data_IF_174881636495
#
_entry.id   IF_174881636495
#
_cell.length_a   1.000
_cell.length_b   1.000
_cell.length_c   1.000
_cell.angle_alpha   90.00
_cell.angle_beta   90.00
_cell.angle_gamma   90.00
#
_symmetry.space_group_name_H-M   'P 1'
#
loop_
_entity.id
_entity.type
_entity.pdbx_description
1 polymer ?
#
# COMPACT_ATOMS: atom_id res chain seq x y z
N UNK A 1 -9.99 -43.27 -7.52
CA UNK A 1 -11.40 -44.26 -7.20
C UNK A 1 -12.02 -43.65 -5.85
N UNK A 2 -13.16 -43.44 -5.67
CA UNK A 2 -13.69 -42.97 -4.60
C UNK A 2 -14.07 -44.05 -2.81
N UNK A 3 -13.03 -43.54 -2.15
CA UNK A 3 -13.19 -44.22 -0.75
C UNK A 3 -14.53 -45.09 -0.20
N UNK A 4 -14.75 -45.86 0.45
CA UNK A 4 -16.09 -45.86 0.77
C UNK A 4 -16.48 -44.95 1.99
N UNK A 5 -15.46 -43.83 2.74
CA UNK A 5 -15.83 -43.25 3.79
C UNK A 5 -16.14 -42.07 3.02
N UNK A 6 -16.00 -41.73 1.94
CA UNK A 6 -16.45 -40.64 0.62
C UNK A 6 -17.94 -41.07 0.56
N UNK A 7 -17.93 -42.57 -0.01
CA UNK A 7 -19.31 -42.34 -0.34
C UNK A 7 -20.70 -42.92 0.74
N UNK A 8 -20.03 -43.05 1.90
CA UNK A 8 -21.02 -42.98 2.77
C UNK A 8 -21.50 -41.67 3.50
N UNK A 9 -20.40 -40.80 3.32
CA UNK A 9 -20.70 -39.25 3.60
C UNK A 9 -21.25 -38.85 2.58
N UNK A 10 -21.37 -38.69 1.27
CA UNK A 10 -22.14 -38.13 -0.13
C UNK A 10 -23.52 -38.76 0.10
N UNK A 11 -23.58 -40.02 0.84
CA UNK A 11 -24.92 -40.48 0.61
C UNK A 11 -26.07 -39.87 1.48
N UNK A 12 -25.43 -39.90 2.48
CA UNK A 12 -26.10 -39.06 3.85
C UNK A 12 -26.04 -37.67 3.96
N UNK A 13 -25.04 -36.98 3.33
CA UNK A 13 -25.21 -35.58 3.46
C UNK A 13 -26.26 -34.83 1.85
N UNK A 14 -25.76 -35.68 0.58
CA UNK A 14 -26.36 -34.86 -0.76
C UNK A 14 -27.66 -35.72 -1.01
N UNK A 15 -27.59 -37.26 -1.14
CA UNK A 15 -28.08 -38.05 -1.27
C UNK A 15 -30.04 -38.10 -0.94
N UNK A 16 -29.42 -37.99 0.59
CA UNK A 16 -30.88 -38.47 0.78
C UNK A 16 -31.74 -37.07 0.70
N UNK A 17 -33.02 -38.17 1.02
CA UNK A 17 -34.13 -37.34 0.18
C UNK A 17 -34.87 -36.09 0.97
N UNK A 18 -35.05 -36.88 2.14
CA UNK A 18 -35.40 -36.46 3.29
C UNK A 18 -34.81 -34.81 3.96
N UNK A 19 -33.49 -34.85 3.46
CA UNK A 19 -32.85 -33.87 3.56
C UNK A 19 -32.82 -32.69 2.69
N UNK A 20 -32.91 -33.12 1.70
CA UNK A 20 -33.11 -32.48 0.15
C UNK A 20 -34.18 -31.84 0.07
N UNK A 21 -35.23 -32.53 0.49
CA UNK A 21 -36.86 -32.00 0.53
C UNK A 21 -36.91 -30.57 1.72
N UNK A 22 -36.13 -31.17 2.62
CA UNK A 22 -35.96 -30.09 4.13
C UNK A 22 -35.12 -28.82 3.22
N UNK A 23 -34.26 -29.20 2.81
CA UNK A 23 -33.49 -27.63 2.23
C UNK A 23 -34.28 -27.02 1.48
N UNK A 24 -34.80 -27.86 0.14
CA UNK A 24 -35.69 -27.39 -0.66
C UNK A 24 -36.80 -26.64 -0.01
N UNK A 25 -37.24 -26.89 0.53
CA UNK A 25 -38.39 -26.43 1.63
C UNK A 25 -37.85 -24.71 2.17
N UNK A 26 -36.60 -24.83 2.98
CA UNK A 26 -35.66 -23.77 3.43
C UNK A 26 -35.34 -22.99 2.20
N UNK A 27 -34.96 -23.10 1.27
CA UNK A 27 -34.87 -21.86 0.07
C UNK A 27 -35.90 -21.52 -0.04
N UNK A 28 -37.36 -22.31 -0.42
CA UNK A 28 -38.54 -21.68 -1.06
C UNK A 28 -39.10 -20.84 0.29
N UNK A 29 -38.82 -20.87 1.27
CA UNK A 29 -39.39 -19.88 2.53
C UNK A 29 -38.83 -18.65 2.81
N UNK A 30 -37.55 -18.66 1.14
CA UNK A 30 -36.96 -17.16 1.38
C UNK A 30 -36.02 -16.57 2.11
N UNK A 31 -35.48 -17.61 3.21
CA UNK A 31 -34.39 -17.45 4.30
C UNK A 31 -33.29 -17.43 3.63
N UNK A 32 -32.89 -16.40 2.60
CA UNK A 32 -31.67 -15.78 2.23
C UNK A 32 -31.03 -14.81 3.82
N UNK A 33 -30.40 -15.49 4.49
CA UNK A 33 -29.40 -15.11 5.71
C UNK A 33 -28.78 -13.67 5.11
N UNK A 34 -28.96 -13.08 5.61
CA UNK A 34 -28.42 -11.79 4.85
C UNK A 34 -27.08 -11.70 4.89
N UNK A 35 -26.83 -12.08 4.24
CA UNK A 35 -24.64 -12.19 3.99
C UNK A 35 -24.42 -10.33 4.63
N UNK A 36 -23.80 -10.57 5.44
CA UNK A 36 -22.81 -9.25 5.91
C UNK A 36 -22.29 -8.99 5.00
N UNK A 37 -22.60 -7.59 4.35
CA UNK A 37 -21.30 -7.13 3.23
C UNK A 37 -19.98 -7.79 3.60
N UNK A 38 -19.53 -8.29 2.46
CA UNK A 38 -17.64 -8.55 2.73
C UNK A 38 -16.88 -7.59 3.47
N UNK A 39 -16.04 -7.73 4.36
CA UNK A 39 -15.27 -6.30 5.17
C UNK A 39 -14.78 -5.81 4.05
N UNK A 40 -15.82 -4.41 3.79
CA UNK A 40 -14.57 -3.84 2.97
C UNK A 40 -13.19 -3.74 2.91
N UNK A 41 -12.52 -4.14 1.97
CA UNK A 41 -10.69 -3.85 1.87
C UNK A 41 -10.16 -2.14 2.54
N UNK A 42 -9.50 -2.48 3.40
CA UNK A 42 -8.95 -0.98 4.16
C UNK A 42 -8.89 0.03 3.23
N UNK A 43 -8.70 -0.62 1.70
CA UNK A 43 -8.84 0.81 0.71
C UNK A 43 -9.71 0.99 0.56
N UNK A 44 -10.79 0.22 -0.20
CA UNK A 44 -12.20 0.44 -0.27
C UNK A 44 -13.08 1.33 1.06
N UNK A 45 -12.51 1.36 2.42
CA UNK A 45 -13.15 1.87 3.07
C UNK A 45 -12.16 3.66 3.27
N UNK A 46 -11.07 3.48 3.13
CA UNK A 46 -10.13 4.71 3.10
C UNK A 46 -10.64 5.86 1.65
N UNK A 47 -11.68 4.90 0.37
CA UNK A 47 -11.73 5.45 -0.37
C UNK A 47 -13.91 6.25 -0.37
N UNK A 48 -14.08 5.30 0.18
CA UNK A 48 -15.60 5.63 0.83
C UNK A 48 -15.35 7.25 1.72
N UNK A 49 -14.20 7.17 2.71
CA UNK A 49 -14.31 8.66 3.62
C UNK A 49 -14.16 9.70 2.32
N UNK A 50 -13.76 9.85 1.18
CA UNK A 50 -13.34 10.86 0.86
C UNK A 50 -14.74 11.29 -0.70
N UNK A 51 -15.51 10.31 -0.67
CA UNK A 51 -16.44 10.18 -1.53
C UNK A 51 -17.72 11.26 -1.11
N UNK A 52 -18.48 11.92 -1.52
CA UNK A 52 -19.78 12.56 -1.16
C UNK A 52 -20.96 11.09 -1.58
N UNK A 53 -21.61 10.91 -0.89
CA UNK A 53 -22.71 10.67 -0.89
C UNK A 53 -23.79 11.15 -1.87
N UNK A 54 -24.47 10.36 -3.23
CA UNK A 54 -25.59 10.89 -3.68
C UNK A 54 -26.34 12.03 -2.78
N UNK A 55 -26.22 13.21 -3.82
CA UNK A 55 -27.46 14.22 -3.48
C UNK A 55 -26.54 14.74 -1.88
N UNK A 56 -25.35 14.41 -1.35
CA UNK A 56 -24.59 14.59 -0.14
C UNK A 56 -23.57 16.67 -0.46
N UNK A 57 -24.16 17.70 0.24
CA UNK A 57 -23.30 18.57 -0.28
C UNK A 57 -21.95 18.82 0.74
N UNK A 58 -20.76 19.66 0.14
CA UNK A 58 -19.21 19.46 0.82
C UNK A 58 -19.75 19.72 2.62
N UNK A 59 -20.75 20.72 2.54
CA UNK A 59 -20.50 21.13 3.64
C UNK A 59 -21.22 19.70 5.01
N UNK A 60 -22.18 19.18 4.45
CA UNK A 60 -22.63 18.33 5.38
C UNK A 60 -21.93 16.83 5.07
N UNK A 61 -20.88 17.05 4.38
CA UNK A 61 -19.81 16.12 4.40
C UNK A 61 -18.57 16.22 5.80
N UNK A 62 -18.15 17.68 5.44
CA UNK A 62 -17.48 18.16 6.04
C UNK A 62 -17.92 17.70 7.73
N UNK A 63 -19.04 18.35 8.17
CA UNK A 63 -19.93 17.90 9.37
C UNK A 63 -19.88 16.31 9.63
N UNK A 64 -20.21 15.47 8.88
CA UNK A 64 -20.24 14.28 8.65
C UNK A 64 -18.82 13.59 9.52
N UNK A 65 -17.95 13.91 8.99
CA UNK A 65 -16.61 14.09 9.13
C UNK A 65 -15.61 14.52 10.51
N UNK A 66 -16.52 16.18 10.44
CA UNK A 66 -15.47 16.46 11.91
C UNK A 66 -14.52 17.24 10.97
N UNK A 67 -14.37 17.50 9.88
CA UNK A 67 -13.32 18.07 9.23
C UNK A 67 -13.92 19.35 8.56
N UNK A 68 -12.96 20.81 9.18
CA UNK A 68 -13.15 21.83 8.79
C UNK A 68 -12.46 22.18 7.65
N UNK A 69 -12.97 22.90 6.19
CA UNK A 69 -11.99 23.44 5.23
C UNK A 69 -11.59 22.35 4.61
N UNK A 70 -11.87 21.57 4.93
CA UNK A 70 -11.47 19.98 3.70
C UNK A 70 -12.27 19.94 3.32
N UNK A 71 -12.02 19.71 1.67
CA UNK A 71 -13.06 19.48 0.57
C UNK A 71 -12.90 18.17 -0.10
N UNK A 72 -13.83 17.29 -0.08
CA UNK A 72 -13.49 15.76 -0.58
C UNK A 72 -12.86 15.48 -1.74
N UNK A 73 -12.59 15.96 -2.35
CA UNK A 73 -11.53 16.07 -3.66
C UNK A 73 -9.99 16.42 -3.31
N UNK A 74 -9.66 17.53 -2.21
CA UNK A 74 -8.36 17.40 -1.10
C UNK A 74 -7.93 16.55 -0.03
N UNK A 75 -8.99 15.89 0.14
CA UNK A 75 -8.97 14.61 1.18
C UNK A 75 -8.30 13.53 0.18
N UNK A 76 -9.00 13.57 -1.49
CA UNK A 76 -8.27 12.34 -2.06
C UNK A 76 -6.43 12.84 -2.12
N UNK A 77 -6.47 13.78 -2.28
CA UNK A 77 -5.48 14.11 -2.57
C UNK A 77 -4.11 13.70 -1.63
N UNK A 78 -4.69 13.91 -0.29
CA UNK A 78 -3.87 14.25 0.96
C UNK A 78 -3.53 12.04 0.95
N UNK A 79 -4.65 11.72 0.50
CA UNK A 79 -4.66 10.05 0.81
C UNK A 79 -3.60 9.54 -0.75
N UNK A 80 -3.74 9.84 -1.37
CA UNK A 80 -2.86 9.48 -2.87
C UNK A 80 -1.02 10.19 -1.83
N UNK A 81 -1.09 11.52 -1.58
CA UNK A 81 0.02 11.30 -1.04
C UNK A 81 0.68 10.36 -0.36
N UNK A 82 -0.14 10.07 0.81
CA UNK A 82 0.20 9.01 2.38
C UNK A 82 0.25 7.82 1.51
N UNK A 83 -0.35 7.31 0.56
CA UNK A 83 -0.10 6.03 -0.09
C UNK A 83 1.27 5.76 -0.83
N UNK A 84 1.67 6.57 -1.34
CA UNK A 84 2.88 7.12 -2.44
C UNK A 84 4.04 6.92 -1.44
N UNK A 85 3.97 7.50 -0.17
CA UNK A 85 5.12 7.71 0.83
C UNK A 85 4.93 6.07 1.38
N UNK A 86 3.71 5.69 1.50
CA UNK A 86 3.97 3.88 2.51
C UNK A 86 4.33 3.06 1.69
N UNK A 87 3.78 3.44 0.16
CA UNK A 87 4.71 2.37 -0.85
C UNK A 87 6.42 2.45 -1.03
N UNK A 88 6.29 3.92 -0.98
CA UNK A 88 7.87 4.19 -1.09
C UNK A 88 9.02 4.02 0.05
N UNK A 89 8.27 3.73 1.57
CA UNK A 89 8.76 2.88 2.81
C UNK A 89 9.32 1.80 2.09
N UNK A 90 8.36 1.42 2.20
CA UNK A 90 7.98 -0.36 2.00
C UNK A 90 8.96 -0.78 0.76
N UNK A 91 9.28 0.00 -0.18
CA UNK A 91 9.93 -0.25 -1.42
C UNK A 91 11.68 -0.21 -0.45
N UNK A 92 11.75 0.47 0.29
CA UNK A 92 12.80 1.01 0.80
C UNK A 92 13.48 -0.02 1.78
N UNK A 93 12.29 -0.52 2.72
CA UNK A 93 12.36 -1.46 3.26
C UNK A 93 12.91 -3.13 3.01
N UNK A 94 11.94 -3.32 1.83
CA UNK A 94 12.49 -4.73 0.99
C UNK A 94 13.54 -4.24 0.47
N UNK A 95 14.34 -3.29 -0.09
CA UNK A 95 15.61 -3.28 -0.66
C UNK A 95 16.23 -3.49 0.85
N UNK A 96 16.49 -3.02 1.45
CA UNK A 96 17.54 -2.83 3.16
C UNK A 96 17.41 -4.43 3.40
N UNK A 97 16.51 -4.84 3.97
CA UNK A 97 16.22 -6.58 3.91
C UNK A 97 16.60 -7.62 3.03
N UNK A 98 16.59 -7.23 1.78
CA UNK A 98 17.49 -7.97 0.64
C UNK A 98 18.90 -7.45 0.60
N UNK A 99 19.58 -6.66 0.93
CA UNK A 99 20.95 -6.39 0.99
C UNK A 99 21.45 -7.01 2.64
N UNK A 100 21.13 -6.71 3.56
CA UNK A 100 21.33 -8.26 4.60
C UNK A 100 21.92 -9.14 4.87
N UNK A 101 21.37 -9.96 3.44
CA UNK A 101 21.40 -11.23 3.17
C UNK A 101 22.99 -11.38 2.11
N UNK A 102 23.45 -10.54 1.49
CA UNK A 102 24.26 -11.08 0.70
C UNK A 102 25.43 -10.50 1.23
N UNK A 103 25.97 -10.00 2.20
CA UNK A 103 27.33 -9.19 2.48
C UNK A 103 27.53 -9.94 4.05
N UNK A 104 26.64 -10.86 4.26
CA UNK A 104 27.30 -12.06 5.73
C UNK A 104 28.14 -12.67 5.22
N UNK A 105 28.21 -13.44 3.35
CA UNK A 105 28.77 -14.56 3.05
C UNK A 105 30.39 -13.66 2.99
N UNK A 106 30.27 -12.68 2.53
CA UNK A 106 31.50 -11.92 1.86
C UNK A 106 32.39 -11.32 2.94
N UNK A 107 32.27 -11.42 4.13
CA UNK A 107 32.66 -10.67 5.32
C UNK A 107 33.47 -11.96 6.16
N UNK A 108 33.61 -12.89 5.73
CA UNK A 108 33.85 -14.18 6.34
C UNK A 108 35.59 -14.73 5.29
N UNK A 109 35.14 -14.48 4.07
CA UNK A 109 36.12 -14.27 3.15
C UNK A 109 37.12 -13.56 3.35
N UNK A 110 36.67 -12.20 3.45
CA UNK A 110 37.49 -10.70 2.84
C UNK A 110 38.71 -10.97 4.67
N UNK A 111 37.58 -11.68 5.67
CA UNK A 111 38.98 -11.23 7.03
C UNK A 111 39.60 -12.21 7.19
N UNK A 112 39.69 -13.23 6.21
CA UNK A 112 41.39 -13.87 5.93
C UNK A 112 42.78 -12.83 4.89
N UNK A 113 41.65 -12.27 4.42
CA UNK A 113 42.98 -11.45 3.24
C UNK A 113 43.16 -9.71 4.10
N UNK A 114 42.42 -9.50 4.59
CA UNK A 114 42.16 -7.89 4.87
C UNK A 114 43.88 -7.91 5.94
N UNK A 115 44.44 -9.19 6.62
CA UNK A 115 45.69 -9.15 7.27
C UNK A 115 46.50 -8.64 6.57
N UNK A 116 47.02 -8.69 5.21
CA UNK A 116 47.97 -8.29 3.77
C UNK A 116 47.60 -7.38 3.56
N UNK A 117 46.58 -6.22 3.55
CA UNK A 117 46.53 -4.97 2.64
C UNK A 117 46.09 -3.85 4.16
N UNK A 118 47.10 -3.44 4.87
CA UNK A 118 46.51 -2.60 5.02
C UNK A 118 47.76 -1.24 4.04
N UNK A 119 46.63 -0.46 3.48
CA UNK A 119 47.16 0.68 2.85
C UNK A 119 46.57 1.09 1.45
N UNK A 120 45.65 1.92 1.84
CA UNK A 120 44.87 3.01 0.92
C UNK A 120 43.73 3.39 1.37
N UNK A 121 43.19 4.43 1.60
CA UNK A 121 41.94 5.70 1.36
C UNK A 121 40.65 5.29 1.48
N UNK A 122 40.14 5.55 2.09
CA UNK A 122 38.75 5.81 2.43
C UNK A 122 37.84 7.19 1.87
N UNK A 123 37.54 7.20 0.64
CA UNK A 123 37.30 8.08 0.14
C UNK A 123 35.62 8.62 0.66
N UNK A 124 35.37 9.51 1.52
CA UNK A 124 33.62 9.56 2.02
C UNK A 124 32.69 9.93 0.71
N UNK A 125 31.37 9.89 1.17
CA UNK A 125 30.94 10.25 0.22
C UNK A 125 30.13 11.81 0.23
N UNK A 126 30.76 12.36 -1.52
CA UNK A 126 30.85 13.60 -1.87
C UNK A 126 29.57 14.42 -1.34
N UNK A 127 29.87 15.55 -0.41
CA UNK A 127 28.65 16.01 -0.23
C UNK A 127 28.50 17.26 -1.25
N UNK A 128 27.42 17.60 -1.33
CA UNK A 128 27.05 18.80 -2.57
C UNK A 128 28.41 20.07 -2.56
N UNK A 129 29.21 20.78 -2.98
CA UNK A 129 29.69 21.71 -2.88
C UNK A 129 28.66 22.90 -3.14
N UNK A 130 28.68 23.59 -1.82
CA UNK A 130 28.05 25.23 -1.62
C UNK A 130 28.46 26.21 -2.18
N UNK A 131 29.37 26.06 -3.17
CA UNK A 131 29.72 26.96 -4.17
C UNK A 131 28.74 26.72 -5.58
N UNK A 132 28.63 25.25 -6.14
CA UNK A 132 27.83 24.64 -6.93
C UNK A 132 26.12 25.22 -6.92
N UNK A 133 25.59 25.19 -5.43
CA UNK A 133 24.34 25.87 -5.11
C UNK A 133 24.26 27.19 -5.25
N UNK A 134 25.08 27.83 -4.96
CA UNK A 134 25.08 29.31 -5.19
C UNK A 134 25.58 30.03 -6.26
N UNK A 135 26.18 29.60 -7.42
CA UNK A 135 26.22 29.67 -8.73
C UNK A 135 24.87 29.16 -9.46
N UNK A 136 23.92 28.42 -9.17
CA UNK A 136 22.49 27.88 -9.74
C UNK A 136 21.54 28.77 -9.43
N UNK A 137 21.71 29.55 -8.35
CA UNK A 137 20.67 30.48 -7.65
C UNK A 137 21.19 31.83 -8.38
N UNK A 138 22.13 32.06 -8.76
CA UNK A 138 22.49 33.36 -9.44
C UNK A 138 22.01 33.20 -10.62
N UNK A 139 22.19 32.10 -10.96
CA UNK A 139 21.78 31.82 -12.96
C UNK A 139 20.53 32.32 -13.07
N UNK A 140 19.72 31.56 -12.10
CA UNK A 140 17.98 31.49 -11.67
C UNK A 140 17.64 32.62 -12.11
N UNK A 141 18.29 33.53 -10.88
CA UNK A 141 17.48 35.15 -10.81
C UNK A 141 17.77 36.16 -11.88
N UNK A 142 19.51 35.52 -12.85
CA UNK A 142 19.04 36.26 -13.67
C UNK A 142 18.76 35.77 -14.94
N UNK A 143 18.21 34.47 -15.18
CA UNK A 143 16.80 34.19 -16.22
C UNK A 143 15.71 34.65 -15.83
N UNK A 144 14.99 35.05 -14.48
CA UNK A 144 13.99 35.88 -14.56
C UNK A 144 14.01 37.21 -14.21
N UNK A 145 15.09 37.97 -14.54
CA UNK A 145 15.45 38.87 -14.36
C UNK A 145 15.18 39.40 -15.84
N UNK A 146 15.62 38.61 -16.93
CA UNK A 146 16.01 39.01 -18.71
C UNK A 146 14.53 38.53 -19.08
N UNK A 147 13.63 38.39 -18.35
CA UNK A 147 12.39 37.83 -18.83
C UNK A 147 11.33 38.83 -18.84
N UNK A 148 11.91 39.47 -18.01
CA UNK A 148 10.90 40.90 -17.36
C UNK A 148 10.91 41.72 -17.99
N UNK A 149 12.03 42.08 -18.52
CA UNK A 149 12.49 43.26 -19.48
C UNK A 149 12.04 43.54 -21.13
N UNK A 150 11.24 41.88 -21.61
CA UNK A 150 11.15 41.75 -22.86
C UNK A 150 9.56 41.48 -23.11
#
# INVERSE_FOLDING_TARGET
MTTPAWQAFHASHFEDADRRAWFAAHLAHGYVPAIPPAPQGRLEQEDAWTQLAPGEHEADWQQRHGVQYLTPGSARIFDASRRFREERSRAEDAHAEGAHVDDGQAQDARAQEAHAHSATGRSSPDTPNTQDLAALRARALEALSRGRTA
#
